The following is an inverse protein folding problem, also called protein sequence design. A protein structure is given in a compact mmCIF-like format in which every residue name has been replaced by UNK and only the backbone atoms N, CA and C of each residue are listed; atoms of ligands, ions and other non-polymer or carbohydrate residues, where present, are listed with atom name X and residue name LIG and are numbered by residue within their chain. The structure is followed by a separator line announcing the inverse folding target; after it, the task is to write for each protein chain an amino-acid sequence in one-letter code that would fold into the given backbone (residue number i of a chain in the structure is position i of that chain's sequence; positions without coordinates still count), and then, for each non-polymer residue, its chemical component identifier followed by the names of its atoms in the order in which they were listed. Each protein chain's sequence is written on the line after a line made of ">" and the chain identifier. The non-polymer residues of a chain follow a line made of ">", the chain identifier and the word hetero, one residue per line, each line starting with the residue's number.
data_IF_382766851256
#
_entry.id   IF_382766851256
#
_cell.length_a   1.000
_cell.length_b   1.000
_cell.length_c   1.000
_cell.angle_alpha   90.00
_cell.angle_beta   90.00
_cell.angle_gamma   90.00
#
_symmetry.space_group_name_H-M   'P 1'
#
loop_
_entity.id
_entity.type
_entity.pdbx_description
1 polymer ?
#
# COMPACT_ATOMS: atom_id res chain seq x y z
N UNK A 1 -30.39 1.12 2.91
CA UNK A 1 -29.83 -0.42 3.32
C UNK A 1 -29.33 -0.54 2.07
N UNK A 2 -27.74 -0.65 2.15
CA UNK A 2 -26.81 -0.84 1.16
C UNK A 2 -26.80 -2.27 0.87
N UNK A 3 -26.97 -2.95 -0.27
CA UNK A 3 -26.80 -4.58 -0.74
C UNK A 3 -25.55 -5.10 -0.29
N UNK A 4 -25.60 -6.62 -0.20
CA UNK A 4 -24.23 -7.09 0.57
C UNK A 4 -22.94 -6.27 -0.76
N UNK A 5 -23.57 -7.02 -2.12
CA UNK A 5 -22.48 -6.17 -2.91
C UNK A 5 -21.80 -5.20 -2.71
N UNK A 6 -22.76 -3.72 -2.79
CA UNK A 6 -22.73 -2.52 -2.37
C UNK A 6 -21.49 -2.59 -1.08
N UNK A 7 -22.04 -3.08 0.00
CA UNK A 7 -21.58 -3.31 1.30
C UNK A 7 -19.58 -3.87 1.08
N UNK A 8 -19.49 -4.83 0.21
CA UNK A 8 -18.21 -5.33 -0.78
C UNK A 8 -17.61 -4.46 -1.08
N UNK A 9 -18.17 -3.71 -2.24
CA UNK A 9 -17.27 -2.76 -3.10
C UNK A 9 -17.05 -1.62 -2.12
N UNK A 10 -17.62 -0.87 -1.08
CA UNK A 10 -17.01 0.13 -0.18
C UNK A 10 -15.82 -0.58 0.79
N UNK A 11 -16.43 -1.87 1.28
CA UNK A 11 -15.19 -2.08 2.12
C UNK A 11 -13.53 -2.46 1.35
N UNK A 12 -13.97 -2.61 0.01
CA UNK A 12 -12.80 -3.16 -0.96
C UNK A 12 -12.44 -1.60 -1.09
N UNK A 13 -12.79 -0.66 -1.14
CA UNK A 13 -12.46 0.74 -2.02
C UNK A 13 -11.66 1.61 -0.70
N UNK A 14 -12.32 1.28 0.88
CA UNK A 14 -11.68 1.15 1.89
C UNK A 14 -10.14 0.66 1.97
N UNK A 15 -10.58 -0.40 2.54
CA UNK A 15 -9.62 -1.40 2.29
C UNK A 15 -7.78 -1.18 1.15
N UNK A 16 -8.29 -0.56 0.12
CA UNK A 16 -7.50 -0.21 -1.32
C UNK A 16 -6.61 1.23 -0.81
N UNK A 17 -7.51 2.26 0.31
CA UNK A 17 -6.91 3.00 0.90
C UNK A 17 -5.86 2.67 1.73
N UNK A 18 -5.94 2.08 2.57
CA UNK A 18 -5.10 1.58 3.63
C UNK A 18 -4.01 1.42 3.18
N UNK A 19 -4.01 0.17 1.71
CA UNK A 19 -3.23 -0.51 1.27
C UNK A 19 -2.25 1.09 0.47
N UNK A 20 -2.61 1.69 -0.16
CA UNK A 20 -2.03 2.70 -0.52
C UNK A 20 -1.43 3.59 0.15
N UNK A 21 -1.85 3.60 2.00
CA UNK A 21 -1.39 4.68 3.05
C UNK A 21 -0.48 3.63 3.22
N UNK A 22 -0.32 2.17 3.78
CA UNK A 22 0.80 1.51 3.90
C UNK A 22 2.10 2.02 3.09
N UNK A 23 1.57 1.71 1.45
CA UNK A 23 2.60 1.31 0.70
C UNK A 23 3.66 2.53 0.85
N UNK A 24 2.78 3.54 0.96
CA UNK A 24 3.25 5.15 0.74
C UNK A 24 4.12 5.18 1.91
N UNK A 25 3.41 4.98 3.30
CA UNK A 25 4.42 4.98 4.18
C UNK A 25 5.90 4.07 4.56
N UNK A 26 5.71 3.07 3.71
CA UNK A 26 6.51 1.93 3.82
C UNK A 26 7.86 2.61 2.47
N UNK A 27 7.42 3.06 1.54
CA UNK A 27 8.42 4.08 0.40
C UNK A 27 8.71 5.50 1.14
N UNK A 28 8.12 5.82 1.31
CA UNK A 28 9.02 7.20 2.32
C UNK A 28 9.66 6.89 3.52
N UNK A 29 9.76 5.47 4.24
CA UNK A 29 10.57 4.92 6.08
C UNK A 29 11.63 4.50 4.77
N UNK A 30 11.60 4.17 3.35
CA UNK A 30 13.19 3.61 2.83
C UNK A 30 13.84 4.36 2.36
N UNK A 31 13.02 5.58 1.69
CA UNK A 31 14.56 6.53 1.07
C UNK A 31 14.78 7.35 2.52
N UNK A 32 13.49 7.91 3.33
CA UNK A 32 14.29 8.51 4.60
C UNK A 32 14.45 7.50 5.52
N UNK A 33 15.71 6.71 6.40
CA UNK A 33 15.68 6.22 7.16
C UNK A 33 15.99 6.85 8.22
N UNK A 34 15.44 6.73 9.87
CA UNK A 34 15.57 8.33 10.57
C UNK A 34 17.03 7.72 11.09
N UNK A 35 17.11 8.77 11.93
CA UNK A 35 18.73 9.07 12.05
C UNK A 35 18.90 7.95 13.43
N UNK A 36 20.11 7.54 13.96
CA UNK A 36 20.11 6.70 14.95
C UNK A 36 19.61 6.74 16.40
N UNK A 37 18.91 5.24 16.46
CA UNK A 37 17.66 5.12 17.13
C UNK A 37 16.21 5.56 17.06
N UNK A 38 16.27 5.42 15.56
CA UNK A 38 14.58 5.31 14.82
C UNK A 38 13.89 3.88 15.07
N UNK A 39 12.78 3.79 15.84
CA UNK A 39 11.88 3.02 15.59
C UNK A 39 11.43 2.29 14.15
N UNK A 40 11.72 3.45 13.31
CA UNK A 40 10.71 3.65 11.94
C UNK A 40 10.76 2.42 10.77
N UNK A 41 12.01 1.59 10.82
CA UNK A 41 12.35 0.51 10.64
C UNK A 41 11.19 -0.80 11.39
N UNK A 42 11.23 -0.75 12.58
CA UNK A 42 9.96 -1.65 13.14
C UNK A 42 8.39 -1.25 12.71
N UNK A 43 8.78 0.23 12.71
CA UNK A 43 7.27 0.02 12.24
C UNK A 43 7.11 -0.35 10.65
N UNK A 44 8.08 -0.07 9.90
CA UNK A 44 7.76 -0.71 8.42
C UNK A 44 7.26 -1.82 8.62
N UNK A 45 8.34 -3.15 9.39
CA UNK A 45 8.09 -4.64 9.13
C UNK A 45 6.94 -4.68 9.88
N UNK A 46 5.90 -3.86 10.59
CA UNK A 46 4.60 -3.97 11.45
C UNK A 46 3.71 -3.71 10.49
N UNK A 47 3.74 -2.46 9.38
CA UNK A 47 2.96 -2.20 8.58
C UNK A 47 3.12 -2.90 7.94
N UNK A 48 3.84 -3.37 6.99
CA UNK A 48 4.33 -4.87 5.77
C UNK A 48 3.51 -5.94 6.63
N UNK A 49 3.12 -6.66 7.72
CA UNK A 49 1.99 -7.38 8.15
C UNK A 49 0.58 -7.07 8.01
N UNK A 50 0.53 -5.89 8.53
CA UNK A 50 -0.96 -5.10 8.62
C UNK A 50 -1.19 -5.38 6.32
N UNK A 51 -0.31 -5.03 5.94
CA UNK A 51 -0.54 -4.98 4.65
C UNK A 51 -1.07 -5.91 4.06
N UNK A 52 -0.04 -7.28 4.52
CA UNK A 52 -0.33 -8.84 3.95
C UNK A 52 -1.71 -9.36 4.48
N UNK A 53 -2.03 -8.93 5.39
CA UNK A 53 -3.39 -8.88 6.26
C UNK A 53 -4.80 -7.84 4.93
N UNK A 54 -4.26 -6.95 4.77
CA UNK A 54 -5.10 -5.95 4.00
C UNK A 54 -5.40 -6.39 2.53
N UNK A 55 -4.23 -7.13 1.80
CA UNK A 55 -4.68 -7.86 1.07
C UNK A 55 -4.82 -9.34 0.72
N UNK A 56 -5.18 -9.89 2.02
CA UNK A 56 -5.68 -11.29 1.77
C UNK A 56 -6.93 -10.98 2.29
N UNK A 57 -7.75 -10.14 2.95
CA UNK A 57 -8.84 -9.00 2.79
C UNK A 57 -9.84 -9.13 1.75
N UNK A 58 -8.94 -8.35 0.63
CA UNK A 58 -9.27 -8.07 -0.75
C UNK A 58 -9.12 -8.99 -1.63
N UNK A 59 -8.95 -10.09 -1.10
CA UNK A 59 -8.39 -11.01 -2.26
C UNK A 59 -9.76 -11.99 -2.05
N UNK A 60 -10.00 -12.02 -0.30
CA UNK A 60 -11.07 -13.03 -0.04
C UNK A 60 -12.45 -12.35 -0.77
N UNK A 61 -12.97 -10.72 -0.91
CA UNK A 61 -13.86 -10.42 -0.95
C UNK A 61 -13.89 -10.37 -2.98
N UNK A 62 -12.47 -10.33 -3.69
CA UNK A 62 -12.82 -10.32 -5.04
C UNK A 62 -13.59 -11.61 -5.14
N UNK A 63 -12.99 -12.75 -4.41
CA UNK A 63 -13.51 -13.72 -4.87
C UNK A 63 -14.91 -14.40 -4.11
N UNK A 64 -15.55 -13.51 -3.54
CA UNK A 64 -17.18 -13.41 -2.63
C UNK A 64 -17.64 -12.40 -3.79
N UNK A 65 -16.87 -11.49 -4.70
CA UNK A 65 -17.65 -10.85 -5.88
C UNK A 65 -17.58 -11.52 -6.91
N UNK A 66 -16.96 -12.84 -7.31
CA UNK A 66 -17.19 -14.35 -8.32
C UNK A 66 -16.16 -13.52 -9.60
N UNK A 67 -15.20 -12.52 -8.68
CA UNK A 67 -13.57 -12.97 -9.94
C UNK A 67 -12.76 -14.29 -9.54
N UNK A 68 -12.45 -14.65 -10.72
CA UNK A 68 -11.64 -15.56 -10.43
C UNK A 68 -10.10 -15.25 -9.89
N UNK A 69 -9.62 -16.30 -9.15
CA UNK A 69 -8.79 -16.11 -8.10
C UNK A 69 -6.93 -15.65 -8.86
N UNK A 70 -7.30 -16.20 -10.21
CA UNK A 70 -6.40 -15.56 -10.72
C UNK A 70 -6.13 -13.14 -11.37
N UNK A 71 -7.48 -13.50 -11.13
CA UNK A 71 -7.96 -11.82 -11.93
C UNK A 71 -7.38 -11.67 -10.42
N UNK A 72 -8.31 -12.03 -9.36
CA UNK A 72 -8.03 -10.97 -8.08
C UNK A 72 -7.00 -10.54 -7.49
N UNK A 73 -5.57 -11.78 -8.45
CA UNK A 73 -4.16 -11.44 -7.77
C UNK A 73 -3.95 -9.99 -8.64
N UNK A 74 -4.41 -10.31 -10.10
CA UNK A 74 -3.70 -9.61 -10.89
C UNK A 74 -4.47 -7.97 -10.35
N UNK A 75 -5.57 -7.79 -10.21
CA UNK A 75 -5.77 -6.43 -9.68
C UNK A 75 -5.52 -5.98 -8.68
N UNK A 76 -5.24 -7.17 -7.46
CA UNK A 76 -4.52 -6.49 -6.13
C UNK A 76 -3.00 -6.16 -6.62
N UNK A 77 -2.47 -6.89 -6.90
CA UNK A 77 -0.86 -7.01 -7.01
C UNK A 77 -0.46 -5.91 -8.14
N UNK A 78 -0.89 -6.28 -9.29
CA UNK A 78 -0.40 -5.73 -10.64
C UNK A 78 -0.84 -4.39 -11.12
N UNK A 79 -2.31 -4.65 -10.93
CA UNK A 79 -3.54 -3.45 -10.87
C UNK A 79 -3.14 -2.08 -9.67
N UNK A 80 -2.76 -2.58 -8.77
CA UNK A 80 -2.43 -1.53 -7.56
C UNK A 80 -1.26 -1.32 -6.40
N UNK A 81 -0.64 -2.45 -6.48
CA UNK A 81 0.23 -2.81 -4.94
C UNK A 81 1.71 -2.54 -5.97
N UNK A 82 2.05 -2.99 -6.60
CA UNK A 82 3.69 -2.78 -7.43
C UNK A 82 3.26 -1.17 -7.92
N UNK A 83 2.46 -1.00 -8.58
CA UNK A 83 2.20 0.41 -9.00
C UNK A 83 2.33 1.55 -8.21
N UNK A 84 1.48 1.73 -7.21
CA UNK A 84 1.78 2.68 -6.31
C UNK A 84 2.63 2.51 -5.27
N UNK A 85 3.43 1.68 -5.11
CA UNK A 85 4.84 1.46 -4.45
C UNK A 85 5.73 1.69 -5.17
N UNK A 86 5.89 1.15 -6.06
CA UNK A 86 6.95 2.14 -7.67
C UNK A 86 7.17 3.80 -7.53
N UNK A 87 5.64 3.97 -7.72
CA UNK A 87 5.23 5.64 -8.21
C UNK A 87 5.95 6.14 -6.94
N UNK A 88 4.98 6.01 -5.49
CA UNK A 88 5.92 6.05 -3.90
C UNK A 88 6.87 6.36 -4.09
N UNK A 89 7.89 5.35 -4.45
CA UNK A 89 9.29 4.90 -3.81
C UNK A 89 9.75 6.25 -5.19
N UNK A 90 9.88 6.22 -6.42
CA UNK A 90 10.18 7.18 -7.31
C UNK A 90 9.60 8.57 -6.90
N UNK A 91 8.60 9.15 -6.60
CA UNK A 91 8.55 10.67 -5.85
C UNK A 91 9.04 10.89 -4.94
N UNK A 92 9.78 10.06 -3.44
CA UNK A 92 10.14 10.33 -2.28
C UNK A 92 11.53 9.84 -2.77
N UNK A 93 12.14 9.18 -3.73
CA UNK A 93 13.41 9.90 -4.36
C UNK A 93 14.05 11.07 -4.66
N UNK A 94 12.91 11.35 -5.65
CA UNK A 94 13.19 12.63 -6.26
C UNK A 94 12.92 13.93 -5.58
N UNK A 95 12.23 13.48 -4.18
CA UNK A 95 11.63 15.19 -3.51
C UNK A 95 12.95 14.75 -2.83
N UNK A 96 13.72 13.58 -2.07
CA UNK A 96 15.17 13.74 -1.35
C UNK A 96 16.47 14.28 -2.05
N UNK A 97 16.12 14.02 -3.57
CA UNK A 97 17.40 14.30 -4.72
C UNK A 97 17.24 16.16 -4.00
N UNK A 98 16.12 16.11 -4.31
CA UNK A 98 15.58 17.83 -4.65
C UNK A 98 15.64 18.93 -3.54
N UNK A 99 15.58 17.85 -2.04
CA UNK A 99 15.90 18.52 -0.78
C UNK A 99 17.66 18.65 -0.27
N UNK A 100 18.35 17.92 -0.81
CA UNK A 100 20.19 17.85 -0.99
C UNK A 100 20.27 18.60 -1.90
N UNK A 101 19.55 19.29 -2.58
CA UNK A 101 20.31 20.12 -3.92
C UNK A 101 20.18 21.42 -2.98
N UNK A 102 19.20 21.64 -2.36
CA UNK A 102 18.75 22.67 -1.54
C UNK A 102 19.04 23.41 -0.62
N UNK A 103 20.26 22.62 0.34
CA UNK A 103 20.88 22.49 1.08
C UNK A 103 22.61 22.82 0.82
N UNK A 104 22.99 22.74 -0.44
CA UNK A 104 24.45 22.72 -1.00
C UNK A 104 23.51 24.84 -1.67
#
# INVERSE_FOLDING_TARGET
>A
MLTDTQNFIVYLMFLSGLLFLGLNFIAHSMVFPGGKGSKRMGYMLIVAVILALVVTQQYRLLVALEFSASLARQIILGGFAVPVFLLSLVYYRIQRFRSEKKQD
#
